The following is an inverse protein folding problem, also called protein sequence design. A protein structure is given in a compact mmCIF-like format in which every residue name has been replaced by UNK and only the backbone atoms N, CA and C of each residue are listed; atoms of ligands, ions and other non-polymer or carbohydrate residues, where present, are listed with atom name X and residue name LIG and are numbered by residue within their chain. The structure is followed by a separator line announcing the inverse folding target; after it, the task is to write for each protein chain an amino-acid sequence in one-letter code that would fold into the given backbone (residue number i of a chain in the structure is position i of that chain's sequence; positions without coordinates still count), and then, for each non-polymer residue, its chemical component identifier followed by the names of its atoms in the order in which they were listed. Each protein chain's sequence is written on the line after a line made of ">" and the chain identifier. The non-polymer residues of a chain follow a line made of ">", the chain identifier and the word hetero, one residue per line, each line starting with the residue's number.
data_IF_341056614563
#
_entry.id   IF_341056614563
#
_cell.length_a   1.000
_cell.length_b   1.000
_cell.length_c   1.000
_cell.angle_alpha   90.00
_cell.angle_beta   90.00
_cell.angle_gamma   90.00
#
_symmetry.space_group_name_H-M   'P 1'
#
loop_
_entity.id
_entity.type
_entity.pdbx_description
1 polymer ?
#
# COMPACT_ATOMS: atom_id res chain seq x y z
N UNK A 1 5.84 -8.69 -12.10
CA UNK A 1 6.53 -9.70 -10.64
C UNK A 1 4.90 -9.79 -9.82
N UNK A 2 5.69 -11.21 -9.30
CA UNK A 2 4.21 -12.32 -8.94
C UNK A 2 4.20 -11.38 -7.20
N UNK A 3 3.51 -10.60 -6.86
CA UNK A 3 3.40 -9.73 -5.54
C UNK A 3 2.89 -10.08 -4.49
N UNK A 4 1.93 -11.34 -4.63
CA UNK A 4 1.55 -11.91 -3.56
C UNK A 4 2.34 -13.16 -3.31
N UNK A 5 3.18 -13.79 -3.89
CA UNK A 5 4.60 -14.38 -3.59
C UNK A 5 5.98 -13.63 -2.76
N UNK A 6 5.76 -12.23 -3.19
CA UNK A 6 6.82 -11.52 -2.98
C UNK A 6 6.60 -11.45 -1.15
N UNK A 7 5.12 -10.67 -1.11
CA UNK A 7 4.44 -10.29 0.52
C UNK A 7 4.62 -11.73 1.30
N UNK A 8 4.19 -12.52 0.53
CA UNK A 8 4.10 -14.09 1.22
C UNK A 8 5.62 -14.65 2.04
N UNK A 9 6.81 -14.27 0.90
CA UNK A 9 8.33 -14.68 1.12
C UNK A 9 8.50 -13.42 2.57
N UNK A 10 8.33 -12.32 2.25
CA UNK A 10 8.10 -11.31 3.51
C UNK A 10 7.53 -11.75 4.76
N UNK A 11 6.35 -12.02 4.64
CA UNK A 11 5.92 -12.40 5.43
C UNK A 11 6.36 -13.76 6.47
N UNK A 12 6.98 -14.69 6.04
CA UNK A 12 7.39 -15.57 6.41
C UNK A 12 9.09 -15.51 7.06
N UNK A 13 10.17 -14.46 6.13
CA UNK A 13 10.99 -13.71 6.51
C UNK A 13 10.88 -13.04 7.61
N UNK A 14 9.63 -12.73 8.35
CA UNK A 14 9.09 -12.18 10.15
C UNK A 14 8.70 -13.11 10.60
N UNK A 15 8.81 -14.30 10.04
CA UNK A 15 8.35 -15.07 10.97
C UNK A 15 6.95 -15.98 11.04
N UNK A 16 6.05 -15.59 10.35
CA UNK A 16 5.05 -15.88 9.85
C UNK A 16 4.85 -17.42 10.00
N UNK A 17 3.71 -18.01 10.42
CA UNK A 17 2.87 -19.47 10.33
C UNK A 17 3.12 -19.63 8.93
N UNK A 18 3.77 -20.79 8.19
CA UNK A 18 3.15 -20.64 7.29
C UNK A 18 1.46 -21.52 6.66
N UNK A 19 1.40 -22.59 8.11
CA UNK A 19 -0.15 -22.87 7.42
C UNK A 19 -0.86 -22.03 7.57
N UNK A 20 -0.66 -21.31 8.55
CA UNK A 20 -1.98 -19.86 8.83
C UNK A 20 -1.84 -18.99 7.81
N UNK A 21 -1.13 -18.72 7.26
CA UNK A 21 -0.77 -17.14 6.57
C UNK A 21 -2.29 -17.07 5.35
N UNK A 22 -2.33 -18.41 4.70
CA UNK A 22 -3.76 -18.88 4.12
C UNK A 22 -5.12 -17.90 4.30
N UNK A 23 -4.94 -19.01 5.42
CA UNK A 23 -6.50 -18.47 6.39
C UNK A 23 -6.53 -17.79 7.71
N UNK A 24 -6.21 -16.22 7.37
CA UNK A 24 -6.60 -15.06 8.10
C UNK A 24 -7.38 -14.83 7.93
N UNK A 25 -8.01 -14.44 8.93
CA UNK A 25 -9.13 -13.43 8.56
C UNK A 25 -8.82 -12.15 8.27
N UNK A 26 -9.57 -11.54 7.42
CA UNK A 26 -9.00 -10.03 7.64
C UNK A 26 -9.81 -9.24 8.88
N UNK A 27 -9.29 -8.33 9.11
CA UNK A 27 -9.92 -6.96 9.58
C UNK A 27 -10.98 -6.44 9.18
N UNK A 28 -12.29 -5.74 9.65
CA UNK A 28 -13.28 -5.02 9.18
C UNK A 28 -12.77 -3.64 8.22
N UNK A 29 -12.01 -3.15 9.08
CA UNK A 29 -10.58 -1.91 8.42
C UNK A 29 -9.89 -2.33 7.40
N UNK A 30 -9.36 -3.78 7.66
CA UNK A 30 -8.67 -4.14 6.16
C UNK A 30 -9.72 -4.20 5.06
N UNK A 31 -10.83 -4.60 5.01
CA UNK A 31 -11.76 -4.90 3.99
C UNK A 31 -12.36 -3.64 3.65
N UNK A 32 -12.84 -2.43 4.32
CA UNK A 32 -12.85 -1.88 3.61
C UNK A 32 -12.20 -0.59 3.67
N UNK A 33 -10.84 -0.87 3.34
CA UNK A 33 -10.19 -0.30 2.79
C UNK A 33 -9.67 -1.26 1.42
N UNK A 34 -9.86 -2.58 0.93
CA UNK A 34 -9.66 -2.89 -0.36
C UNK A 34 -11.17 -2.48 -0.78
N UNK A 35 -11.94 -2.96 -0.63
CA UNK A 35 -13.54 -2.41 -0.94
C UNK A 35 -13.38 -1.22 -1.58
N UNK A 36 -12.72 -0.12 -1.06
CA UNK A 36 -12.79 1.12 -1.70
C UNK A 36 -11.65 1.16 -2.75
N UNK A 37 -10.84 0.74 -2.67
CA UNK A 37 -10.01 0.47 -4.01
C UNK A 37 -10.84 -0.21 -5.15
N UNK A 38 -11.67 -1.35 -4.83
CA UNK A 38 -12.42 -1.87 -5.92
C UNK A 38 -13.51 -0.71 -6.25
N UNK A 39 -14.10 0.10 -5.39
CA UNK A 39 -15.04 0.48 -5.70
C UNK A 39 -14.55 2.09 -6.28
N UNK A 40 -13.61 2.63 -6.42
CA UNK A 40 -13.22 3.63 -7.21
C UNK A 40 -12.72 3.18 -7.95
N UNK A 41 -12.12 1.85 -8.62
CA UNK A 41 -11.33 1.20 -9.60
C UNK A 41 -12.63 1.04 -10.84
N UNK A 42 -14.10 0.96 -9.84
CA UNK A 42 -15.27 0.50 -10.93
C UNK A 42 -15.75 1.74 -11.47
N UNK A 43 -16.03 2.46 -10.69
CA UNK A 43 -16.70 3.97 -10.60
C UNK A 43 -16.19 4.98 -11.88
N UNK A 44 -15.24 5.50 -11.96
CA UNK A 44 -14.57 6.10 -13.35
C UNK A 44 -13.03 5.43 -13.21
N UNK A 45 -12.57 6.23 -14.61
CA UNK A 45 -11.08 5.70 -14.67
C UNK A 45 -10.34 6.81 -13.98
N UNK A 46 -10.93 8.10 -13.67
CA UNK A 46 -10.24 9.07 -13.25
C UNK A 46 -10.27 9.04 -11.71
N UNK A 47 -11.43 8.24 -11.11
CA UNK A 47 -11.40 7.81 -9.68
C UNK A 47 -10.74 6.77 -9.12
N UNK A 48 -10.66 5.90 -10.27
CA UNK A 48 -9.56 4.51 -10.00
C UNK A 48 -8.01 4.85 -10.10
N UNK A 49 -8.34 6.04 -11.38
CA UNK A 49 -6.38 6.18 -11.29
C UNK A 49 -5.80 7.27 -10.07
N UNK A 50 -6.88 8.18 -9.21
CA UNK A 50 -6.31 8.84 -8.12
C UNK A 50 -6.08 8.04 -7.04
N UNK A 51 -6.96 7.28 -7.23
CA UNK A 51 -6.98 6.23 -5.38
C UNK A 51 -5.45 5.39 -5.75
N UNK A 52 -5.27 4.72 -6.84
CA UNK A 52 -3.97 3.99 -7.02
C UNK A 52 -2.97 4.75 -7.22
N UNK A 53 -2.79 6.32 -7.90
CA UNK A 53 -1.64 7.03 -7.28
C UNK A 53 -1.83 7.75 -5.84
N UNK A 54 -3.15 7.85 -5.29
CA UNK A 54 -2.71 7.81 -3.73
C UNK A 54 -1.99 6.90 -2.65
N UNK A 55 -2.26 5.84 -3.63
CA UNK A 55 -1.39 5.03 -2.64
C UNK A 55 0.10 4.36 -3.43
N UNK A 56 0.66 4.95 -4.34
CA UNK A 56 1.77 4.72 -4.87
C UNK A 56 2.77 5.41 -4.42
N UNK A 57 2.54 7.05 -4.73
CA UNK A 57 2.90 8.17 -4.52
C UNK A 57 4.12 7.92 -3.56
N UNK A 58 3.89 7.67 -2.44
CA UNK A 58 5.12 7.57 -1.02
C UNK A 58 5.27 6.17 -1.02
N UNK A 59 4.86 5.06 -1.85
CA UNK A 59 5.53 3.84 -1.52
C UNK A 59 7.07 3.87 -1.64
N UNK A 60 7.61 4.49 -2.59
CA UNK A 60 9.24 4.50 -2.33
C UNK A 60 10.00 5.13 -1.13
N UNK A 61 9.74 6.21 -0.56
CA UNK A 61 10.11 6.37 0.10
C UNK A 61 9.83 5.59 1.65
N UNK A 62 8.52 5.21 1.59
CA UNK A 62 7.96 4.36 2.82
C UNK A 62 9.38 2.70 2.52
N UNK A 63 9.03 2.82 1.63
CA UNK A 63 9.78 1.24 1.34
C UNK A 63 11.13 1.05 1.86
N UNK A 64 12.07 2.35 1.56
CA UNK A 64 12.89 2.59 1.60
C UNK A 64 13.22 2.76 3.57
N UNK A 65 11.70 3.23 4.21
CA UNK A 65 12.28 3.34 5.60
C UNK A 65 12.17 2.05 5.76
N UNK A 66 11.26 1.05 5.43
CA UNK A 66 10.78 0.20 5.66
C UNK A 66 11.89 -1.09 5.96
N UNK A 67 13.03 -1.30 4.82
CA UNK A 67 14.11 -1.54 4.59
C UNK A 67 14.88 -1.93 5.65
N UNK A 68 15.07 -0.20 5.70
CA UNK A 68 16.11 -0.06 7.01
C UNK A 68 15.27 -0.45 8.88
N UNK A 69 14.26 0.03 8.52
CA UNK A 69 13.70 -0.73 10.07
C UNK A 69 13.62 -2.06 10.10
N UNK A 70 13.76 -2.79 8.43
CA UNK A 70 13.52 -4.49 8.86
C UNK A 70 14.86 -4.95 9.00
N UNK A 71 16.03 -4.27 8.25
CA UNK A 71 17.84 -5.16 8.74
C UNK A 71 17.77 -4.34 10.08
N UNK A 72 17.16 -3.20 10.75
CA UNK A 72 18.08 -2.76 11.99
C UNK A 72 17.76 -3.03 13.16
N UNK A 73 15.89 -3.33 12.99
CA UNK A 73 15.21 -3.56 14.28
C UNK A 73 14.86 -5.29 13.71
N UNK A 74 14.91 -5.45 12.61
CA UNK A 74 13.58 -7.12 13.15
C UNK A 74 15.04 -7.92 12.35
N UNK A 75 15.97 -8.19 12.30
CA UNK A 75 16.66 -8.63 11.71
C UNK A 75 16.35 -9.41 10.95
N UNK A 76 15.76 -9.13 9.76
CA UNK A 76 15.16 -9.03 7.79
C UNK A 76 16.67 -8.66 7.07
N UNK A 77 17.22 -9.51 7.14
CA UNK A 77 18.47 -9.39 5.54
C UNK A 77 18.64 -10.28 4.79
N UNK A 78 17.69 -11.38 4.57
CA UNK A 78 17.51 -12.36 3.22
C UNK A 78 17.31 -11.17 1.94
N UNK A 79 17.34 -11.57 0.56
CA UNK A 79 17.00 -11.01 -0.43
C UNK A 79 15.38 -11.60 -0.56
N UNK A 80 15.13 -12.49 -0.55
CA UNK A 80 13.87 -12.89 -0.02
C UNK A 80 12.76 -12.50 0.22
N UNK A 81 13.42 -11.82 1.95
CA UNK A 81 12.39 -11.16 2.87
C UNK A 81 11.98 -9.94 2.50
N UNK A 82 13.32 -8.90 1.49
CA UNK A 82 13.53 -7.50 1.00
C UNK A 82 12.62 -7.34 -0.20
N UNK A 83 12.37 -8.29 -1.23
CA UNK A 83 12.64 -7.98 -2.45
C UNK A 83 11.23 -7.53 -3.23
N UNK A 84 9.74 -7.10 -2.15
CA UNK A 84 9.28 -7.02 -1.78
C UNK A 84 8.99 -5.63 -2.00
N UNK A 85 9.67 -5.27 -1.17
CA UNK A 85 9.87 -3.58 -0.83
C UNK A 85 10.94 -3.28 -1.72
N UNK A 86 12.20 -3.68 -2.25
CA UNK A 86 13.01 -2.79 -3.60
C UNK A 86 12.07 -3.10 -4.79
N UNK A 87 11.67 -4.35 -5.14
CA UNK A 87 11.04 -4.18 -6.41
C UNK A 87 9.92 -2.81 -6.57
N UNK A 88 9.04 -2.42 -5.36
CA UNK A 88 8.60 -1.40 -5.28
C UNK A 88 9.36 0.10 -5.54
N UNK A 89 10.33 -0.29 -4.40
CA UNK A 89 10.88 1.49 -4.28
C UNK A 89 11.40 1.58 -5.85
N UNK A 90 11.62 0.38 -6.85
CA UNK A 90 12.35 1.14 -8.00
C UNK A 90 11.46 1.52 -8.54
N UNK A 91 10.27 0.21 -9.36
CA UNK A 91 9.09 0.39 -10.13
C UNK A 91 7.80 1.47 -9.88
N UNK A 92 7.92 2.52 -8.23
CA UNK A 92 6.75 3.02 -8.48
C UNK A 92 7.39 4.16 -8.24
N UNK A 93 8.79 4.89 -8.54
CA UNK A 93 9.27 5.74 -8.88
C UNK A 93 8.91 6.09 -10.30
N UNK A 94 8.73 5.40 -11.44
CA UNK A 94 7.93 5.53 -12.68
C UNK A 94 6.90 5.44 -12.43
N UNK A 95 6.13 4.33 -12.06
CA UNK A 95 4.73 4.16 -11.89
C UNK A 95 4.25 6.09 -11.46
N UNK A 96 4.63 6.57 -9.97
CA UNK A 96 4.42 7.74 -9.98
C UNK A 96 3.90 9.19 -10.97
N UNK A 97 5.34 9.09 -11.98
CA UNK A 97 5.11 9.51 -12.68
C UNK A 97 4.44 9.43 -14.04
N UNK A 98 4.08 8.83 -14.24
CA UNK A 98 3.42 7.90 -15.30
C UNK A 98 1.79 8.54 -14.84
N UNK A 99 1.27 8.72 -13.49
CA UNK A 99 0.16 8.22 -13.12
C UNK A 99 -0.33 10.09 -12.99
N UNK A 100 1.43 10.86 -12.33
CA UNK A 100 1.13 12.10 -12.39
C UNK A 100 0.78 12.85 -13.93
N UNK A 101 1.22 12.28 -15.11
CA UNK A 101 0.72 13.01 -16.34
C UNK A 101 -0.34 12.71 -16.84
N UNK A 102 -0.84 11.59 -16.35
CA UNK A 102 -1.74 10.90 -16.64
C UNK A 102 -3.54 11.80 -15.63
N UNK A 103 -3.13 11.68 -14.57
CA UNK A 103 -3.92 12.75 -14.22
C UNK A 103 -3.69 14.44 -14.33
N UNK A 104 -2.57 14.78 -15.14
CA UNK A 104 -2.44 16.10 -15.23
C UNK A 104 -2.93 16.24 -16.58
N UNK A 105 -3.36 15.35 -17.46
CA UNK A 105 -4.53 15.34 -18.52
C UNK A 105 -6.03 15.01 -18.21
N UNK A 106 -6.14 14.97 -17.25
CA UNK A 106 -7.47 14.74 -17.02
C UNK A 106 -8.65 16.21 -17.14
N UNK A 107 -9.42 16.39 -17.45
CA UNK A 107 -10.40 17.30 -17.73
C UNK A 107 -11.13 17.90 -16.30
N UNK A 108 -11.45 19.00 -16.32
CA UNK A 108 -11.45 19.83 -15.02
C UNK A 108 -12.68 19.22 -14.08
N UNK A 109 -13.22 18.68 -14.95
CA UNK A 109 -14.57 17.86 -13.87
C UNK A 109 -14.28 16.51 -13.92
N UNK A 110 -13.36 16.12 -14.28
CA UNK A 110 -12.34 14.66 -13.93
C UNK A 110 -11.53 15.00 -12.80
N UNK A 111 -10.70 15.96 -12.73
CA UNK A 111 -9.73 16.28 -11.51
C UNK A 111 -10.90 16.19 -10.49
N UNK A 112 -12.23 17.06 -10.45
CA UNK A 112 -12.69 17.46 -9.06
C UNK A 112 -13.21 15.76 -8.70
N UNK A 113 -13.32 15.03 -9.38
CA UNK A 113 -13.83 13.42 -8.57
C UNK A 113 -12.34 12.35 -8.74
N UNK A 114 -11.33 12.79 -9.36
CA UNK A 114 -10.11 12.50 -9.06
C UNK A 114 -9.82 12.56 -7.03
N UNK A 115 -10.04 13.88 -7.58
CA UNK A 115 -9.78 14.82 -5.97
C UNK A 115 -10.75 13.93 -4.83
N UNK A 116 -11.69 13.98 -4.85
CA UNK A 116 -12.43 13.14 -3.96
C UNK A 116 -12.03 11.83 -3.56
N UNK A 117 -11.45 11.13 -4.78
CA UNK A 117 -11.16 10.23 -4.61
C UNK A 117 -9.93 9.50 -3.82
N UNK A 118 -9.59 10.04 -4.30
CA UNK A 118 -7.98 10.65 -3.47
C UNK A 118 -8.14 10.86 -2.09
N UNK A 119 -8.78 12.08 -1.72
CA UNK A 119 -9.63 12.22 -0.27
C UNK A 119 -9.89 10.81 0.69
N UNK A 120 -10.86 10.20 -0.06
CA UNK A 120 -11.38 9.31 0.16
C UNK A 120 -10.42 7.89 0.64
N UNK A 121 -9.60 7.70 -0.43
CA UNK A 121 -8.99 6.65 -0.49
C UNK A 121 -7.44 6.78 1.00
N UNK A 122 -7.62 8.05 1.20
CA UNK A 122 -6.40 8.35 1.68
C UNK A 122 -7.09 8.10 3.10
N UNK A 123 -8.11 8.35 3.32
CA UNK A 123 -8.58 8.36 5.06
C UNK A 123 -9.27 6.78 5.05
N UNK A 124 -9.11 6.26 3.85
CA UNK A 124 -9.50 4.71 4.52
C UNK A 124 -8.00 3.60 4.79
N UNK A 125 -7.11 4.52 4.19
CA UNK A 125 -5.47 3.97 4.03
C UNK A 125 -5.41 3.68 5.80
N UNK A 126 -5.58 5.72 6.09
CA UNK A 126 -5.44 6.32 7.51
C UNK A 126 -6.24 4.61 8.73
N UNK A 127 -7.51 5.02 8.42
CA UNK A 127 -8.13 4.16 9.29
C UNK A 127 -7.80 2.37 8.95
N UNK A 128 -7.14 2.25 8.38
CA UNK A 128 -6.93 0.74 8.04
C UNK A 128 -5.40 1.13 9.20
N UNK A 129 -4.57 1.84 9.01
CA UNK A 129 -3.12 2.07 10.19
C UNK A 129 -3.80 2.30 11.56
N UNK A 130 -5.09 3.29 11.89
CA UNK A 130 -5.10 3.45 12.98
C UNK A 130 -5.70 1.82 13.54
N UNK A 131 -6.54 1.38 12.53
CA UNK A 131 -7.05 -0.01 13.48
C UNK A 131 -5.85 -1.18 13.32
N UNK A 132 -5.00 -1.24 12.54
CA UNK A 132 -3.81 -1.95 13.05
C UNK A 132 -2.82 -1.54 14.31
N UNK A 133 -2.75 -0.11 14.28
CA UNK A 133 -2.39 0.51 15.28
C UNK A 133 -3.29 0.10 16.76
N UNK A 134 -3.88 0.06 17.28
CA UNK A 134 -4.80 -0.43 18.05
C UNK A 134 -5.25 -1.60 18.26
N UNK A 135 -5.23 -2.43 17.59
CA UNK A 135 -5.31 -3.84 17.64
C UNK A 135 -4.02 -4.49 18.24
N UNK A 136 -3.00 -3.69 17.73
CA UNK A 136 -1.76 -4.58 18.37
C UNK A 136 -1.34 -3.75 19.35
N UNK A 137 -1.74 -2.65 19.89
CA UNK A 137 -1.14 -1.54 21.02
C UNK A 137 0.25 -1.07 20.43
N UNK A 138 0.13 -0.51 19.05
CA UNK A 138 1.41 -0.06 18.75
C UNK A 138 1.33 1.46 19.08
N UNK A 139 2.03 1.66 19.82
CA UNK A 139 2.83 3.06 20.28
C UNK A 139 2.91 3.87 19.16
N UNK A 140 2.91 5.29 18.53
CA UNK A 140 3.32 5.74 17.90
C UNK A 140 4.96 6.32 18.33
N UNK A 141 5.70 6.18 18.14
CA UNK A 141 7.04 6.96 18.55
C UNK A 141 6.91 8.07 18.70
N UNK A 142 7.24 8.74 19.80
CA UNK A 142 6.89 10.25 20.47
C UNK A 142 7.73 11.13 19.71
#
# INVERSE_FOLDING_TARGET
>A
ADHPKLWKNFALAMGADKDKIEDVKREWFTNDMIENFFHQARKSYAEGLASLYTYERQIPEIAETKIRGWKNFYGVTSKEGLEFFEAHKAADVIHRKECEKLLDALTEEEKVKAEKASMLTARYLWNFLSGMSTKHKIQAAA
#
